data_IF_103872810332
#
_entry.id   IF_103872810332
#
_cell.length_a   1.000
_cell.length_b   1.000
_cell.length_c   1.000
_cell.angle_alpha   90.00
_cell.angle_beta   90.00
_cell.angle_gamma   90.00
#
_symmetry.space_group_name_H-M   'P 1'
#
loop_
_entity.id
_entity.type
_entity.pdbx_description
1 polymer ?
#
# COMPACT_ATOMS: atom_id res chain seq x y z
N UNK A 1 9.92 -10.83 -7.54
CA UNK A 1 9.52 -10.24 -5.86
C UNK A 1 9.68 -8.63 -6.34
N UNK A 2 8.76 -8.08 -6.28
CA UNK A 2 8.53 -6.48 -6.66
C UNK A 2 8.64 -5.87 -5.87
N UNK A 3 9.13 -5.01 -5.34
CA UNK A 3 9.33 -3.54 -4.64
C UNK A 3 9.79 -2.16 -5.39
N UNK A 4 8.96 -1.40 -5.06
CA UNK A 4 8.63 0.12 -5.39
C UNK A 4 8.35 0.70 -4.15
N UNK A 5 9.53 1.36 -4.10
CA UNK A 5 8.95 3.17 -3.16
C UNK A 5 8.15 3.88 -3.70
N UNK A 6 6.86 3.53 -3.51
CA UNK A 6 6.01 4.57 -4.10
C UNK A 6 5.92 5.80 -3.51
N UNK A 7 5.99 7.03 -4.15
CA UNK A 7 5.66 7.99 -3.90
C UNK A 7 4.55 8.83 -4.75
N UNK A 8 3.77 8.23 -5.33
CA UNK A 8 2.86 8.70 -5.40
C UNK A 8 1.20 7.58 -5.76
N UNK A 9 -0.03 8.52 -5.41
CA UNK A 9 -1.01 7.62 -5.60
C UNK A 9 -0.91 6.34 -5.59
N UNK A 10 -1.75 5.64 -4.18
CA UNK A 10 -2.72 4.45 -4.75
C UNK A 10 -3.98 4.53 -4.36
N UNK A 11 -4.64 4.86 -5.74
CA UNK A 11 -6.55 4.98 -5.64
C UNK A 11 -6.95 4.19 -6.78
N UNK A 12 -7.67 3.05 -6.24
CA UNK A 12 -8.15 1.87 -7.02
C UNK A 12 -9.45 1.87 -7.92
N UNK A 13 -9.52 3.44 -7.84
CA UNK A 13 -10.71 4.08 -9.36
C UNK A 13 -9.67 4.86 -10.13
N UNK A 14 -8.35 5.39 -10.14
CA UNK A 14 -7.77 5.97 -10.59
C UNK A 14 -6.53 5.43 -11.73
N UNK A 15 -6.35 5.15 -13.12
CA UNK A 15 -6.02 4.61 -14.27
C UNK A 15 -4.25 4.69 -14.06
N UNK A 16 -3.83 4.72 -12.84
CA UNK A 16 -2.57 4.08 -12.49
C UNK A 16 -2.90 3.05 -11.72
N UNK A 17 -3.24 1.86 -11.28
CA UNK A 17 -2.71 0.96 -10.01
C UNK A 17 -1.64 0.66 -9.90
N UNK A 18 -0.64 1.32 -9.74
CA UNK A 18 1.04 1.14 -9.43
C UNK A 18 0.99 -0.61 -9.20
N UNK A 19 0.21 -0.83 -8.43
CA UNK A 19 0.80 -2.48 -8.08
C UNK A 19 -0.05 -3.32 -9.12
N UNK A 20 -0.53 -3.28 -9.92
CA UNK A 20 -0.84 -4.06 -10.98
C UNK A 20 0.54 -3.83 -12.65
N UNK A 21 0.46 -2.40 -12.36
CA UNK A 21 2.06 -1.48 -13.28
C UNK A 21 3.11 -2.08 -12.82
N UNK A 22 3.50 -2.41 -11.59
CA UNK A 22 4.72 -3.19 -11.05
C UNK A 22 4.96 -4.76 -11.20
N UNK A 23 3.19 -5.23 -10.79
CA UNK A 23 3.48 -6.63 -11.39
C UNK A 23 3.56 -6.82 -13.25
N UNK A 24 3.42 -6.39 -13.69
CA UNK A 24 3.60 -6.19 -15.65
C UNK A 24 4.79 -6.04 -15.85
N UNK A 25 5.90 -5.24 -15.50
CA UNK A 25 7.25 -4.80 -15.48
C UNK A 25 7.93 -5.86 -14.77
N UNK A 26 7.70 -6.36 -13.75
CA UNK A 26 8.58 -7.57 -13.26
C UNK A 26 8.15 -8.84 -13.60
N UNK A 27 7.13 -9.03 -14.16
CA UNK A 27 6.58 -10.37 -14.80
C UNK A 27 6.65 -11.08 -13.22
N UNK A 28 6.33 -11.20 -12.60
CA UNK A 28 6.32 -11.78 -11.15
C UNK A 28 4.58 -10.97 -10.34
N UNK A 29 3.56 -11.61 -10.39
CA UNK A 29 2.28 -11.33 -9.36
C UNK A 29 2.57 -11.05 -8.06
N UNK A 30 3.71 -11.51 -7.65
CA UNK A 30 3.94 -11.61 -6.27
C UNK A 30 4.34 -10.06 -5.79
N UNK A 31 3.86 -9.93 -4.52
CA UNK A 31 4.18 -8.54 -3.96
C UNK A 31 4.43 -8.50 -2.71
N UNK A 32 5.88 -8.92 -2.41
CA UNK A 32 6.45 -8.95 -0.86
C UNK A 32 5.54 -7.29 0.05
N UNK A 33 5.96 -6.41 -0.35
CA UNK A 33 5.64 -5.27 0.51
C UNK A 33 5.37 -3.46 0.00
N UNK A 34 4.52 -3.38 0.33
CA UNK A 34 4.56 -1.69 0.05
C UNK A 34 4.64 -0.67 1.19
N UNK A 35 5.65 0.40 0.35
CA UNK A 35 5.69 1.72 1.37
C UNK A 35 5.85 2.76 0.81
N UNK A 36 4.94 3.75 1.05
CA UNK A 36 4.43 4.91 0.30
C UNK A 36 2.96 5.79 0.99
N UNK A 37 2.81 6.97 0.14
CA UNK A 37 1.64 7.52 0.61
C UNK A 37 -0.10 6.90 -0.42
N UNK A 38 -0.83 6.97 0.15
CA UNK A 38 -1.94 6.15 -0.37
C UNK A 38 -3.23 7.13 -1.10
N UNK A 39 -3.20 8.30 -0.61
CA UNK A 39 -3.55 9.51 -1.06
C UNK A 39 -5.01 10.18 -0.11
N UNK A 40 -5.31 8.72 0.38
CA UNK A 40 -6.86 8.66 1.38
C UNK A 40 -6.52 8.76 2.89
N UNK A 41 -7.63 9.78 2.75
CA UNK A 41 -7.58 10.86 4.05
C UNK A 41 -8.74 10.58 5.38
N UNK A 42 -10.07 9.99 4.76
CA UNK A 42 -11.13 9.53 5.25
C UNK A 42 -11.50 8.22 4.86
N UNK A 43 -12.29 7.72 5.52
CA UNK A 43 -13.05 6.21 5.71
C UNK A 43 -14.15 6.36 4.87
N UNK A 44 -13.88 5.98 3.71
CA UNK A 44 -14.33 6.17 2.59
C UNK A 44 -15.07 4.25 2.01
N UNK A 45 -16.00 4.31 0.96
CA UNK A 45 -15.93 2.74 0.35
C UNK A 45 -15.22 2.29 -0.69
N UNK A 46 -13.81 3.75 -1.32
CA UNK A 46 -12.55 3.82 -1.75
C UNK A 46 -11.94 2.76 -0.11
N UNK A 47 -11.66 3.12 0.85
CA UNK A 47 -10.50 2.62 1.49
C UNK A 47 -11.13 0.93 2.00
N UNK A 48 -12.19 0.64 1.85
CA UNK A 48 -13.07 -1.03 2.31
C UNK A 48 -12.48 -1.50 0.97
N UNK A 49 -12.72 -0.87 -0.42
CA UNK A 49 -12.13 -1.47 -1.50
C UNK A 49 -10.33 -1.53 -1.87
N UNK A 50 -9.62 -0.32 -1.56
CA UNK A 50 -8.45 -0.63 -1.05
C UNK A 50 -8.30 -1.85 -0.56
N UNK A 51 -8.11 -1.88 1.05
CA UNK A 51 -8.29 -2.68 2.28
C UNK A 51 -8.53 -4.47 1.30
N UNK A 52 -9.26 -4.81 0.68
CA UNK A 52 -9.92 -5.63 0.12
C UNK A 52 -9.10 -6.32 -1.25
N UNK A 53 -8.47 -4.97 -1.77
CA UNK A 53 -7.39 -5.23 -2.71
C UNK A 53 -5.99 -5.79 -2.20
N UNK A 54 -5.58 -4.77 -1.28
CA UNK A 54 -4.55 -4.90 -0.65
C UNK A 54 -4.41 -7.01 0.06
N UNK A 55 -5.56 -6.96 0.62
CA UNK A 55 -5.65 -8.85 1.23
C UNK A 55 -5.49 -9.65 0.33
N UNK A 56 -5.95 -9.17 -1.06
CA UNK A 56 -5.61 -10.24 -2.37
C UNK A 56 -4.25 -10.13 -2.56
N UNK A 57 -3.65 -9.81 -2.51
CA UNK A 57 -2.23 -9.75 -2.95
C UNK A 57 -1.29 -10.36 -1.93
N UNK A 58 -1.92 -10.75 -0.80
CA UNK A 58 -1.10 -11.18 0.46
C UNK A 58 0.46 -10.78 0.61
N UNK A 59 0.10 -9.58 1.03
CA UNK A 59 1.14 -8.47 1.37
C UNK A 59 1.87 -9.04 2.68
N UNK A 60 3.13 -9.16 3.00
CA UNK A 60 3.82 -9.56 3.94
C UNK A 60 3.88 -8.71 4.87
N UNK A 61 4.34 -7.40 4.51
CA UNK A 61 5.15 -5.76 4.71
C UNK A 61 4.33 -4.83 3.80
N UNK A 62 3.89 -3.90 5.19
CA UNK A 62 3.14 -2.63 4.38
C UNK A 62 3.30 -1.64 5.36
N UNK A 63 3.40 -0.83 4.85
CA UNK A 63 4.08 0.67 5.19
C UNK A 63 3.17 2.04 4.71
N UNK A 64 1.81 2.35 4.96
CA UNK A 64 1.32 3.37 4.48
C UNK A 64 2.08 4.37 5.71
N UNK A 65 2.15 5.67 4.90
CA UNK A 65 2.70 6.81 5.21
C UNK A 65 2.35 7.87 4.41
N UNK A 66 3.15 9.66 4.76
CA UNK A 66 3.01 10.36 4.33
C UNK A 66 1.38 11.00 3.82
N UNK A 67 0.80 11.14 2.78
CA UNK A 67 -0.06 11.43 2.63
C UNK A 67 -1.54 10.65 2.56
N UNK A 68 -1.48 9.82 3.94
CA UNK A 68 -2.44 8.71 4.18
C UNK A 68 -2.81 8.95 5.73
N UNK A 69 -4.17 9.41 6.29
CA UNK A 69 -4.37 9.81 6.80
C UNK A 69 -3.90 8.54 8.53
N UNK A 70 -3.84 9.15 9.82
CA UNK A 70 -3.89 7.76 10.94
C UNK A 70 -5.11 7.00 10.89
N UNK A 71 -6.14 8.10 10.56
CA UNK A 71 -7.81 7.28 10.75
C UNK A 71 -7.60 5.57 9.59
N UNK A 72 -7.17 6.18 8.65
CA UNK A 72 -7.30 5.42 7.42
C UNK A 72 -5.95 4.03 7.55
N UNK A 73 -5.03 4.81 8.03
CA UNK A 73 -4.09 3.75 8.49
C UNK A 73 -4.55 2.50 9.75
N UNK A 74 -5.19 2.71 10.51
CA UNK A 74 -5.75 2.37 11.87
C UNK A 74 -6.94 1.72 11.27
N UNK A 75 -7.71 2.02 10.12
CA UNK A 75 -8.62 0.99 9.51
C UNK A 75 -7.90 0.12 8.89
N UNK A 76 -6.77 0.33 7.99
CA UNK A 76 -6.40 -0.83 7.72
C UNK A 76 -5.62 -1.47 8.01
N UNK A 77 -4.74 -1.49 9.57
CA UNK A 77 -4.46 -2.12 10.53
C UNK A 77 -5.10 -2.82 11.51
N UNK A 78 -6.62 -2.95 11.35
CA UNK A 78 -7.22 -3.61 11.69
C UNK A 78 -7.32 -5.06 11.29
N UNK A 79 -6.75 -5.49 9.70
CA UNK A 79 -6.95 -6.72 8.76
C UNK A 79 -5.73 -7.02 8.02
N UNK A 80 -5.47 -5.43 7.95
CA UNK A 80 -3.88 -6.27 7.48
C UNK A 80 -2.87 -5.52 8.49
N UNK A 81 -1.30 -6.05 8.95
CA UNK A 81 -0.22 -5.50 9.63
C UNK A 81 0.59 -4.21 9.21
N UNK A 82 -0.26 -3.34 9.35
CA UNK A 82 0.49 -2.02 9.40
C UNK A 82 2.04 -1.61 10.25
N UNK A 83 2.65 -1.50 9.36
CA UNK A 83 4.51 -0.82 9.67
C UNK A 83 4.05 0.10 9.96
N UNK A 84 4.83 1.17 10.74
CA UNK A 84 4.81 2.47 11.09
C UNK A 84 6.33 3.06 10.34
N UNK A 85 6.75 4.23 9.55
CA UNK A 85 7.21 4.90 8.86
C UNK A 85 7.92 5.82 9.55
N UNK A 86 8.91 6.25 9.65
CA UNK A 86 9.68 7.61 9.92
C UNK A 86 10.87 7.99 9.18
N UNK A 87 11.44 9.51 9.08
CA UNK A 87 12.27 9.77 8.37
C UNK A 87 13.77 8.81 9.11
N UNK A 88 14.47 8.47 8.40
CA UNK A 88 15.51 7.62 8.67
C UNK A 88 15.83 6.25 8.91
N UNK A 89 13.96 5.09 8.45
CA UNK A 89 14.01 3.74 8.51
C UNK A 89 14.53 3.28 7.54
N UNK A 90 15.23 2.21 8.05
CA UNK A 90 15.80 0.90 7.32
C UNK A 90 15.41 0.03 6.98
N UNK A 91 15.22 -0.70 6.05
CA UNK A 91 14.72 -1.67 6.43
C UNK A 91 15.50 -2.98 5.27
N UNK A 92 15.90 -3.76 5.98
CA UNK A 92 16.84 -4.92 5.24
C UNK A 92 15.83 -5.99 4.87
N UNK A 93 15.99 -6.94 4.15
CA UNK A 93 15.35 -7.86 3.00
C UNK A 93 16.07 -8.99 2.26
#
# INVERSE_FOLDING_TARGET
MVFKKLWRNLNYREECNIIEYAKEVCKDNRVLGIIGGFHLFEITEQVNKTINYLKQNNLKELYPCHCTSFAVRAEIHKVLPVKEVGVGLEINW
#
